data_IF_650450518611
#
_entry.id   IF_650450518611
#
_cell.length_a   1.000
_cell.length_b   1.000
_cell.length_c   1.000
_cell.angle_alpha   90.00
_cell.angle_beta   90.00
_cell.angle_gamma   90.00
#
_symmetry.space_group_name_H-M   'P 1'
#
loop_
_entity.id
_entity.type
_entity.pdbx_description
1 polymer ?
#
# COMPACT_ATOMS: atom_id res chain seq x y z
N UNK A 1 -0.42 -0.82 27.11
CA UNK A 1 -0.92 0.17 25.51
C UNK A 1 -0.44 -1.22 24.66
N UNK A 2 -2.28 -1.45 24.14
CA UNK A 2 -2.84 -1.98 23.17
C UNK A 2 -1.52 -2.08 21.89
N UNK A 3 -1.55 -2.80 21.01
CA UNK A 3 -0.96 -2.45 20.21
C UNK A 3 -1.83 -1.95 19.11
N UNK A 4 -2.88 -2.29 19.43
CA UNK A 4 -3.81 -1.52 18.37
C UNK A 4 -3.93 0.44 18.79
N UNK A 5 -3.61 0.64 19.65
CA UNK A 5 -3.43 2.27 20.17
C UNK A 5 -2.68 2.91 19.02
N UNK A 6 -1.96 2.40 18.16
CA UNK A 6 -0.97 3.26 17.17
C UNK A 6 -1.64 3.19 15.93
N UNK A 7 -2.92 2.79 15.50
CA UNK A 7 -3.62 3.03 14.42
C UNK A 7 -4.74 4.35 14.24
N UNK A 8 -4.41 5.02 12.99
CA UNK A 8 -5.43 5.83 12.98
C UNK A 8 -6.88 5.79 11.73
N UNK A 9 -8.26 6.26 11.79
CA UNK A 9 -9.07 6.23 10.59
C UNK A 9 -8.46 6.90 9.74
N UNK A 10 -8.31 6.29 8.38
CA UNK A 10 -7.71 6.49 7.25
C UNK A 10 -6.38 5.83 6.89
N UNK A 11 -5.91 5.18 7.98
CA UNK A 11 -4.86 4.42 7.59
C UNK A 11 -4.73 3.44 7.05
N UNK A 12 -3.65 3.11 6.01
CA UNK A 12 -3.31 1.68 5.12
C UNK A 12 -2.48 0.56 6.02
N UNK A 13 -2.84 -0.19 6.14
CA UNK A 13 -2.47 -1.71 7.08
C UNK A 13 -2.28 -2.72 6.17
N UNK A 14 -1.13 -3.16 6.48
CA UNK A 14 -0.79 -4.71 5.91
C UNK A 14 -1.06 -5.61 7.16
N UNK A 15 -0.95 -7.24 6.95
CA UNK A 15 -0.77 -7.96 7.95
C UNK A 15 -0.89 -9.61 7.52
N UNK A 16 0.09 -10.48 7.57
CA UNK A 16 0.64 -11.54 7.30
C UNK A 16 1.19 -10.99 5.55
N UNK A 17 0.78 -12.21 4.75
CA UNK A 17 1.47 -12.37 3.19
C UNK A 17 0.61 -11.27 2.24
N UNK A 18 -0.28 -10.83 2.95
CA UNK A 18 -1.56 -9.42 1.86
C UNK A 18 -0.56 -9.00 1.27
N UNK A 19 -0.61 -8.63 -0.55
CA UNK A 19 -0.10 -7.58 -1.13
C UNK A 19 -0.99 -6.63 -1.14
N UNK A 20 -2.33 -6.28 -0.91
CA UNK A 20 -3.33 -5.03 -1.11
C UNK A 20 -3.47 -4.70 0.37
N UNK A 21 -2.81 -3.48 0.52
CA UNK A 21 -3.50 -2.78 2.07
C UNK A 21 -4.72 -2.68 2.01
N UNK A 22 -5.26 -2.86 3.61
CA UNK A 22 -6.82 -2.35 3.81
C UNK A 22 -6.62 -0.63 4.70
N UNK A 23 -8.05 -0.14 4.59
CA UNK A 23 -8.31 1.23 4.89
C UNK A 23 -8.60 1.07 6.39
N UNK A 24 -8.27 1.30 6.89
CA UNK A 24 -9.00 1.77 8.43
C UNK A 24 -9.97 2.35 8.74
N UNK A 25 -11.18 1.86 9.22
CA UNK A 25 -12.39 2.26 9.23
C UNK A 25 -12.81 3.15 10.33
N UNK A 26 -12.60 2.43 11.24
CA UNK A 26 -12.64 2.49 12.69
C UNK A 26 -11.62 2.08 13.75
N UNK A 27 -11.32 3.25 14.53
CA UNK A 27 -10.16 2.21 15.91
C UNK A 27 -10.82 2.56 17.02
N UNK A 28 -10.61 1.13 17.82
CA UNK A 28 -11.27 1.25 19.66
C UNK A 28 -10.19 0.25 19.85
N UNK A 29 -10.39 0.56 21.66
CA UNK A 29 -9.36 0.14 22.46
C UNK A 29 -8.84 -1.37 22.11
N UNK A 30 -10.03 -1.96 21.74
CA UNK A 30 -9.71 -3.66 21.48
C UNK A 30 -10.25 -4.69 20.23
N UNK A 31 -9.94 -3.74 19.26
CA UNK A 31 -10.32 -3.76 18.20
C UNK A 31 -10.20 -2.63 16.89
N UNK A 32 -9.93 -2.90 15.77
CA UNK A 32 -9.37 -2.34 14.66
C UNK A 32 -10.21 -2.54 13.52
N UNK A 33 -11.21 -2.03 12.98
CA UNK A 33 -12.23 -2.10 11.64
C UNK A 33 -11.49 -1.99 10.34
N UNK A 34 -11.06 -2.85 9.41
CA UNK A 34 -10.38 -2.45 8.46
C UNK A 34 -11.35 -3.00 7.27
N UNK A 35 -11.37 -1.68 6.32
CA UNK A 35 -11.86 -2.31 4.76
C UNK A 35 -10.91 -2.38 3.68
N UNK A 36 -11.66 -3.52 2.48
CA UNK A 36 -10.59 -3.44 1.41
C UNK A 36 -10.81 -3.20 0.22
N UNK A 37 -10.11 -2.90 -0.76
CA UNK A 37 -10.25 -2.52 -1.98
C UNK A 37 -11.64 -2.75 -2.39
N UNK A 38 -11.81 -3.80 -2.57
CA UNK A 38 -13.71 -4.42 -2.95
C UNK A 38 -14.87 -4.08 -2.10
N UNK A 39 -14.72 -3.21 -1.26
CA UNK A 39 -15.51 -3.39 -0.26
C UNK A 39 -15.65 -4.35 1.05
N UNK A 40 -14.84 -4.70 1.23
CA UNK A 40 -14.78 -6.05 2.35
C UNK A 40 -14.50 -5.35 3.51
N UNK A 41 -15.48 -5.40 4.72
CA UNK A 41 -14.88 -5.10 5.98
C UNK A 41 -14.54 -6.29 6.77
N UNK A 42 -13.40 -6.00 7.15
CA UNK A 42 -12.58 -6.87 8.43
C UNK A 42 -13.04 -6.19 9.57
N UNK A 43 -12.23 -6.98 10.90
CA UNK A 43 -12.16 -6.97 12.13
C UNK A 43 -10.84 -7.87 12.72
N UNK A 44 -10.03 -7.00 13.20
CA UNK A 44 -8.94 -6.85 13.90
C UNK A 44 -8.84 -6.89 15.17
N UNK A 45 -8.74 -8.03 16.19
CA UNK A 45 -9.06 -7.84 17.92
C UNK A 45 -8.07 -8.79 18.69
N UNK A 46 -7.78 -8.80 19.47
CA UNK A 46 -7.08 -9.77 20.73
C UNK A 46 -7.84 -10.69 21.15
N UNK A 47 -7.35 -11.93 21.20
CA UNK A 47 -8.04 -12.54 22.34
C UNK A 47 -7.04 -13.97 23.08
N UNK A 48 -7.22 -13.47 24.40
CA UNK A 48 -6.16 -14.25 25.16
C UNK A 48 -5.25 -13.70 24.61
N UNK A 49 -4.12 -12.54 24.17
CA UNK A 49 -3.03 -12.28 23.91
C UNK A 49 -2.79 -13.05 22.36
N UNK A 50 -3.38 -12.90 21.57
CA UNK A 50 -3.27 -13.27 20.46
C UNK A 50 -3.89 -12.60 19.27
N UNK A 51 -3.62 -12.01 18.45
CA UNK A 51 -4.35 -11.21 17.80
C UNK A 51 -4.72 -11.73 15.90
N UNK A 52 -5.85 -11.68 16.33
CA UNK A 52 -6.71 -12.24 15.02
C UNK A 52 -7.53 -11.67 14.13
N UNK A 53 -7.65 -11.93 13.43
CA UNK A 53 -8.79 -11.05 12.07
C UNK A 53 -10.19 -12.23 11.40
N UNK A 54 -10.79 -11.36 11.47
CA UNK A 54 -12.16 -11.92 10.64
C UNK A 54 -13.03 -11.08 10.04
N UNK A 55 -13.64 -11.35 9.08
CA UNK A 55 -14.94 -10.97 8.29
C UNK A 55 -15.64 -10.22 9.25
N UNK A 56 -16.02 -8.67 9.20
CA UNK A 56 -16.76 -7.88 10.11
C UNK A 56 -18.20 -8.65 10.55
N UNK A 57 -18.61 -8.79 12.30
CA UNK A 57 -19.51 -9.66 13.17
C UNK A 57 -19.21 -11.34 12.48
N UNK A 58 -18.11 -11.89 12.72
CA UNK A 58 -17.44 -13.23 11.98
C UNK A 58 -16.52 -14.03 13.07
N UNK A 59 -16.43 -13.63 14.24
CA UNK A 59 -15.54 -13.70 15.06
C UNK A 59 -15.01 -15.64 14.92
N UNK A 60 -16.24 -16.39 15.00
CA UNK A 60 -16.13 -17.74 15.23
C UNK A 60 -15.03 -18.09 13.68
N UNK A 61 -15.07 -17.41 12.75
CA UNK A 61 -14.23 -18.02 11.75
C UNK A 61 -12.73 -17.22 11.78
N UNK A 62 -11.93 -16.41 12.99
CA UNK A 62 -10.96 -15.92 12.72
C UNK A 62 -9.96 -16.34 12.74
N UNK A 63 -8.73 -15.88 11.84
CA UNK A 63 -7.29 -16.04 11.53
C UNK A 63 -6.93 -15.76 12.41
N UNK A 64 -5.29 -16.21 12.60
CA UNK A 64 -4.23 -15.23 12.92
C UNK A 64 -4.07 -14.16 11.96
N UNK A 65 -3.48 -13.04 12.44
CA UNK A 65 -3.18 -11.92 12.32
C UNK A 65 -2.10 -11.50 12.55
N UNK A 66 -0.47 -11.63 11.59
CA UNK A 66 0.32 -11.56 12.12
C UNK A 66 1.02 -10.56 11.17
N UNK A 67 2.10 -9.64 12.43
CA UNK A 67 2.76 -8.60 11.79
C UNK A 67 1.62 -8.15 10.83
N UNK A 68 0.91 -7.24 12.09
CA UNK A 68 0.11 -5.96 11.55
C UNK A 68 0.70 -4.67 11.72
N UNK A 69 1.38 -4.16 10.89
CA UNK A 69 1.81 -3.06 10.66
C UNK A 69 1.01 -1.90 9.45
N UNK A 70 1.50 -0.50 9.49
CA UNK A 70 0.94 0.58 8.83
C UNK A 70 1.86 0.62 7.49
N UNK A 71 1.34 0.60 6.66
CA UNK A 71 1.81 1.30 5.34
C UNK A 71 1.40 2.84 5.28
N UNK A 72 2.42 3.30 4.04
CA UNK A 72 2.16 4.61 3.40
C UNK A 72 1.42 4.12 2.73
N UNK A 73 1.21 5.98 2.39
CA UNK A 73 0.42 6.22 0.69
C UNK A 73 1.98 6.42 -0.52
N UNK A 74 1.08 6.13 -1.45
CA UNK A 74 1.45 6.97 -2.54
C UNK A 74 0.81 7.89 -2.82
N UNK A 75 1.43 9.12 -2.64
CA UNK A 75 1.29 10.67 -3.03
C UNK A 75 1.84 11.30 -4.57
N UNK A 76 0.59 11.48 -5.57
CA UNK A 76 1.10 11.58 -6.80
C UNK A 76 0.80 13.40 -6.34
N UNK A 77 1.89 14.02 -7.29
CA UNK A 77 2.37 15.52 -7.72
C UNK A 77 2.89 15.62 -9.13
N UNK A 78 1.42 15.57 -10.01
CA UNK A 78 1.95 15.78 -11.58
C UNK A 78 2.89 14.19 -11.83
N UNK A 79 3.43 14.33 -12.54
CA UNK A 79 4.02 13.03 -13.16
C UNK A 79 5.08 12.31 -11.90
N UNK A 80 5.44 12.44 -10.49
CA UNK A 80 5.36 12.23 -9.59
C UNK A 80 4.88 11.60 -8.51
N UNK A 81 5.00 10.42 -8.13
CA UNK A 81 4.77 9.80 -6.88
C UNK A 81 5.93 9.46 -6.04
N UNK A 82 5.31 9.79 -4.48
CA UNK A 82 6.10 10.30 -3.73
C UNK A 82 5.35 8.99 -2.47
N UNK A 83 5.98 7.76 -1.93
CA UNK A 83 5.44 7.11 -1.00
C UNK A 83 5.56 7.80 0.62
N UNK A 84 4.83 8.15 1.48
CA UNK A 84 4.41 8.86 2.56
C UNK A 84 5.75 8.43 3.80
N UNK A 85 6.41 7.49 4.56
CA UNK A 85 6.72 6.87 5.15
C UNK A 85 8.10 6.26 4.51
N UNK A 86 8.22 6.10 3.51
CA UNK A 86 9.49 5.73 2.90
C UNK A 86 10.52 7.15 2.16
N UNK A 87 11.12 6.57 1.79
CA UNK A 87 12.19 7.65 0.50
C UNK A 87 11.93 6.99 -0.95
N UNK A 88 11.02 6.53 -0.95
CA UNK A 88 10.64 6.01 -2.50
C UNK A 88 9.96 6.91 -3.37
N UNK A 89 10.22 7.13 -4.35
CA UNK A 89 9.83 8.07 -5.13
C UNK A 89 10.01 7.00 -6.57
N UNK A 90 8.99 7.68 -7.32
CA UNK A 90 8.75 7.17 -8.53
C UNK A 90 8.41 8.35 -9.60
N UNK A 91 9.20 8.98 -10.73
CA UNK A 91 9.29 9.76 -11.51
C UNK A 91 8.77 9.68 -12.84
N UNK A 92 8.12 10.20 -13.67
CA UNK A 92 8.21 10.27 -15.45
C UNK A 92 8.69 10.94 -15.93
N UNK A 93 10.22 11.07 -16.71
CA UNK A 93 11.34 12.03 -16.91
C UNK A 93 10.80 11.96 -18.94
N UNK A 94 11.11 13.18 -19.86
CA UNK A 94 11.25 12.89 -21.40
C UNK A 94 12.69 12.43 -21.61
N UNK A 95 13.07 12.09 -21.64
CA UNK A 95 14.62 11.96 -22.49
C UNK A 95 14.80 12.81 -23.94
N UNK A 96 16.06 13.22 -24.06
CA UNK A 96 16.61 13.90 -25.31
C UNK A 96 16.21 13.36 -26.73
N UNK A 97 15.87 12.15 -26.64
CA UNK A 97 15.68 11.61 -27.81
C UNK A 97 13.67 11.54 -27.55
N UNK A 98 12.97 12.19 -26.77
CA UNK A 98 11.66 12.79 -26.65
C UNK A 98 10.63 11.64 -26.14
N UNK A 99 11.34 10.57 -26.09
CA UNK A 99 10.80 9.56 -25.23
C UNK A 99 10.29 9.63 -23.39
N UNK A 100 9.88 8.57 -23.00
CA UNK A 100 9.51 8.90 -21.75
C UNK A 100 10.28 7.50 -20.68
N UNK A 101 11.21 8.02 -19.34
CA UNK A 101 11.36 6.74 -18.79
C UNK A 101 10.75 6.99 -17.46
N UNK A 102 10.80 6.08 -17.00
CA UNK A 102 10.42 5.77 -15.36
C UNK A 102 11.86 6.09 -14.44
N UNK A 103 12.01 7.07 -13.72
CA UNK A 103 13.30 6.82 -13.06
C UNK A 103 12.70 6.52 -11.51
N UNK A 104 13.53 6.43 -10.76
CA UNK A 104 13.17 5.92 -8.80
C UNK A 104 14.29 6.09 -7.95
N UNK A 105 13.70 6.16 -6.72
CA UNK A 105 14.63 6.09 -5.54
C UNK A 105 13.88 5.04 -5.19
N UNK A 106 15.34 4.11 -4.74
CA UNK A 106 14.74 2.57 -4.26
C UNK A 106 15.00 1.60 -4.94
N UNK A 107 14.25 1.84 -6.78
CA UNK A 107 13.58 0.90 -7.70
C UNK A 107 14.71 0.92 -8.19
N UNK A 108 15.70 1.01 -8.59
CA UNK A 108 16.86 1.44 -9.40
C UNK A 108 17.28 -0.29 -10.32
N UNK A 109 16.37 -0.38 -11.26
CA UNK A 109 17.17 -1.47 -12.16
C UNK A 109 15.62 -2.38 -11.93
N UNK A 110 14.69 -2.34 -11.38
CA UNK A 110 13.32 -2.91 -11.13
C UNK A 110 12.47 -2.62 -11.84
N UNK A 111 12.39 -1.16 -12.62
CA UNK A 111 11.64 -0.30 -13.75
C UNK A 111 11.60 -1.31 -14.33
N UNK A 112 10.50 -1.27 -15.28
CA UNK A 112 10.51 -2.13 -17.07
C UNK A 112 10.41 -1.61 -17.31
N UNK A 113 11.73 -0.21 -17.90
CA UNK A 113 11.57 0.59 -18.78
C UNK A 113 12.58 0.04 -20.11
N UNK A 114 11.42 0.19 -21.35
CA UNK A 114 12.32 -0.10 -22.63
C UNK A 114 13.22 0.27 -23.05
N UNK A 115 14.29 -0.48 -23.92
CA UNK A 115 15.47 0.40 -24.30
C UNK A 115 15.61 1.60 -24.52
N UNK A 116 14.66 2.44 -24.78
CA UNK A 116 14.48 3.48 -25.45
C UNK A 116 13.68 4.49 -24.78
N UNK A 117 13.10 3.74 -23.97
CA UNK A 117 11.91 4.25 -23.18
C UNK A 117 10.39 4.05 -24.09
N UNK A 118 9.69 4.73 -23.23
CA UNK A 118 8.09 4.97 -23.50
C UNK A 118 7.70 5.65 -25.05
N UNK A 119 6.82 5.39 -25.72
CA UNK A 119 6.82 6.08 -27.11
C UNK A 119 5.75 7.33 -26.81
N UNK A 120 4.75 7.32 -25.68
CA UNK A 120 3.78 8.07 -25.08
C UNK A 120 4.04 8.34 -23.45
N UNK A 121 3.40 9.75 -23.47
CA UNK A 121 3.07 9.51 -21.66
C UNK A 121 2.15 9.03 -21.01
N UNK A 122 0.74 8.41 -21.56
CA UNK A 122 0.41 7.41 -21.28
C UNK A 122 0.69 6.21 -21.02
N UNK A 123 1.67 5.51 -21.48
CA UNK A 123 2.35 3.82 -21.49
C UNK A 123 3.16 4.31 -20.24
N UNK A 124 3.94 5.40 -20.09
CA UNK A 124 4.58 5.56 -19.03
C UNK A 124 3.61 5.57 -17.80
N UNK A 125 2.68 6.39 -17.66
CA UNK A 125 1.74 6.43 -16.44
C UNK A 125 1.21 5.14 -16.21
N UNK A 126 0.67 4.23 -16.93
CA UNK A 126 0.41 3.18 -16.72
C UNK A 126 1.11 1.92 -16.06
N UNK A 127 2.61 2.26 -16.52
CA UNK A 127 3.49 1.31 -15.95
C UNK A 127 3.97 1.73 -14.36
N UNK A 128 4.04 3.35 -14.24
CA UNK A 128 4.11 3.86 -12.99
C UNK A 128 3.17 3.70 -12.13
N UNK A 129 1.70 3.33 -12.48
CA UNK A 129 0.67 3.42 -11.88
C UNK A 129 0.77 1.62 -11.37
N UNK A 130 1.14 0.80 -12.26
CA UNK A 130 1.32 -0.94 -11.86
C UNK A 130 2.28 -0.91 -11.05
N UNK A 131 3.54 -0.17 -10.61
CA UNK A 131 4.80 -0.24 -10.05
C UNK A 131 4.22 -0.19 -8.28
N UNK A 132 3.59 1.37 -8.63
CA UNK A 132 2.87 1.66 -7.19
C UNK A 132 2.03 1.25 -6.85
N UNK A 133 1.02 0.54 -7.30
CA UNK A 133 -0.04 -0.77 -6.74
C UNK A 133 0.65 -1.98 -6.46
N UNK A 134 1.69 -2.29 -6.64
CA UNK A 134 2.39 -3.38 -7.10
C UNK A 134 3.45 -3.29 -5.56
N UNK A 135 3.74 -2.37 -4.89
CA UNK A 135 5.06 -1.98 -3.72
C UNK A 135 4.07 -0.90 -3.31
N UNK A 136 3.00 -1.36 -2.32
CA UNK A 136 2.41 -0.40 -1.01
C UNK A 136 3.25 -0.29 0.05
N UNK A 137 4.29 -0.76 -0.03
CA UNK A 137 5.42 -0.36 1.11
C UNK A 137 6.51 0.60 0.67
N UNK A 138 6.88 0.76 -0.08
CA UNK A 138 7.78 1.84 -0.86
C UNK A 138 8.75 1.22 -0.88
#
# INVERSE_FOLDING_TARGET
MSELEGFEEGEKVLFNDRKTPLTVQEVSEEELVVEGPGGGEYEIYFDEDTLLVCRKGNKRYSSYCEDLRSVGEWVRDGDCWRHSKTEAEISIVQNENGFYELESKKFQGELDNPAYGFTNKEAALEEAEKVVESNPEG
#
